data_IF_235935440252
#
_entry.id   IF_235935440252
#
_cell.length_a   1.000
_cell.length_b   1.000
_cell.length_c   1.000
_cell.angle_alpha   90.00
_cell.angle_beta   90.00
_cell.angle_gamma   90.00
#
_symmetry.space_group_name_H-M   'P 1'
#
loop_
_entity.id
_entity.type
_entity.pdbx_description
1 polymer ?
#
# COMPACT_ATOMS: atom_id res chain seq x y z
N UNK A 1 -2.43 0.74 4.52
CA UNK A 1 -2.50 -0.31 2.92
C UNK A 1 -1.92 -1.51 3.93
N UNK A 2 -2.88 -2.95 4.41
CA UNK A 2 -2.81 -3.97 4.97
C UNK A 2 -2.76 -4.89 3.88
N UNK A 3 -1.55 -5.04 3.30
CA UNK A 3 -1.21 -6.87 2.44
C UNK A 3 -2.10 -7.82 3.04
N UNK A 4 -3.10 -7.77 2.34
CA UNK A 4 -3.72 -8.88 2.44
C UNK A 4 -3.29 -10.37 1.54
N UNK A 5 -1.92 -10.79 2.52
CA UNK A 5 -2.10 -12.58 1.17
C UNK A 5 -3.16 -13.34 1.82
N UNK A 6 -3.90 -13.03 0.46
CA UNK A 6 -5.42 -13.99 0.54
C UNK A 6 -4.79 -15.18 0.25
N UNK A 7 -4.77 -16.35 0.32
CA UNK A 7 -4.91 -17.68 -0.46
C UNK A 7 -6.58 -17.94 -1.08
N UNK A 8 -6.94 -17.39 -2.04
CA UNK A 8 -7.46 -17.63 -2.65
C UNK A 8 -8.20 -19.57 -2.83
N UNK A 9 -9.57 -20.09 -2.45
CA UNK A 9 -10.11 -20.73 -2.63
C UNK A 9 -9.79 -22.48 -2.22
N UNK A 10 -10.81 -23.14 -2.58
CA UNK A 10 -11.22 -24.16 -1.35
C UNK A 10 -11.41 -25.58 -2.29
N UNK A 11 -10.74 -25.86 -3.59
CA UNK A 11 -10.69 -27.00 -4.42
C UNK A 11 -9.41 -27.30 -4.89
N UNK A 12 -8.27 -26.84 -4.51
CA UNK A 12 -6.71 -27.03 -4.83
C UNK A 12 -6.37 -26.72 -3.32
N UNK A 13 -5.77 -28.06 -2.86
CA UNK A 13 -4.73 -28.29 -1.93
C UNK A 13 -3.64 -27.34 -2.39
N UNK A 14 -3.99 -25.72 -1.72
CA UNK A 14 -2.65 -24.58 -1.41
C UNK A 14 -1.83 -25.69 -0.62
N UNK A 15 -0.53 -25.78 -0.57
CA UNK A 15 0.17 -26.06 0.52
C UNK A 15 0.65 -24.48 1.13
N UNK A 16 0.25 -24.54 2.27
CA UNK A 16 0.78 -23.54 2.75
C UNK A 16 2.33 -22.67 2.42
N UNK A 17 2.47 -21.66 2.37
CA UNK A 17 4.02 -21.32 2.00
C UNK A 17 4.59 -20.89 3.72
N UNK A 18 3.84 -21.06 4.72
CA UNK A 18 4.15 -21.34 6.23
C UNK A 18 4.48 -23.19 6.84
N UNK A 19 5.44 -23.61 6.97
CA UNK A 19 5.54 -24.64 8.15
C UNK A 19 4.51 -24.51 8.87
N UNK A 20 4.37 -25.89 9.77
CA UNK A 20 3.04 -26.00 10.61
C UNK A 20 3.75 -25.22 11.51
N UNK A 21 4.65 -25.24 12.03
CA UNK A 21 5.77 -24.60 13.05
C UNK A 21 5.88 -23.19 12.83
N UNK A 22 6.19 -22.34 11.92
CA UNK A 22 5.78 -21.10 11.84
C UNK A 22 4.23 -20.44 12.47
N UNK A 23 3.21 -21.26 11.45
CA UNK A 23 1.78 -21.35 11.94
C UNK A 23 1.85 -20.94 13.20
N UNK A 24 2.00 -22.20 13.90
CA UNK A 24 1.83 -22.58 15.13
C UNK A 24 2.84 -21.01 16.07
N UNK A 25 4.02 -21.23 15.83
CA UNK A 25 4.69 -19.89 16.17
C UNK A 25 3.83 -18.23 16.00
N UNK A 26 3.30 -18.24 15.15
CA UNK A 26 2.71 -16.66 14.63
C UNK A 26 1.34 -16.87 15.58
N UNK A 27 0.81 -18.15 16.16
CA UNK A 27 -0.22 -17.73 16.61
C UNK A 27 -0.13 -17.67 18.26
N UNK A 28 1.21 -17.95 18.43
CA UNK A 28 1.39 -18.29 19.86
C UNK A 28 1.45 -16.11 20.48
N UNK A 29 1.01 -16.03 21.53
CA UNK A 29 1.23 -14.83 22.34
C UNK A 29 2.53 -15.03 22.76
N UNK A 30 3.21 -13.68 22.59
CA UNK A 30 4.81 -13.35 23.22
C UNK A 30 3.96 -12.44 24.46
N UNK A 31 5.36 -12.72 25.21
CA UNK A 31 5.17 -12.15 26.86
C UNK A 31 5.03 -11.08 27.04
N UNK A 32 4.70 -10.37 25.91
CA UNK A 32 4.03 -8.53 26.35
C UNK A 32 2.22 -9.12 26.01
N UNK A 33 2.01 -9.99 25.48
CA UNK A 33 0.45 -10.48 25.07
C UNK A 33 0.56 -9.73 24.00
N UNK A 34 1.18 -9.88 23.19
CA UNK A 34 0.78 -9.54 21.77
C UNK A 34 1.56 -11.06 21.15
N UNK A 35 0.52 -11.05 19.94
CA UNK A 35 0.85 -12.53 18.67
C UNK A 35 2.20 -12.11 18.53
N UNK A 36 3.15 -13.04 18.46
CA UNK A 36 4.12 -13.41 18.00
C UNK A 36 4.68 -12.80 16.50
N UNK A 37 6.01 -12.65 16.35
CA UNK A 37 6.07 -12.42 14.90
C UNK A 37 7.53 -12.72 14.86
N UNK A 38 7.09 -13.14 13.19
CA UNK A 38 8.11 -13.41 12.56
C UNK A 38 9.52 -12.68 11.47
N UNK A 39 10.62 -12.60 11.40
CA UNK A 39 11.22 -11.89 10.73
C UNK A 39 11.93 -12.39 9.78
N UNK A 40 11.10 -11.57 8.47
CA UNK A 40 11.05 -12.38 7.13
C UNK A 40 11.80 -11.23 6.10
N UNK A 41 13.06 -12.00 4.96
CA UNK A 41 13.63 -11.22 3.95
C UNK A 41 12.71 -11.39 3.26
N UNK A 42 12.87 -9.74 2.85
CA UNK A 42 11.93 -9.18 1.42
C UNK A 42 13.15 -9.09 0.00
N UNK A 43 12.26 -8.98 -0.58
CA UNK A 43 13.32 -8.45 -1.92
C UNK A 43 12.12 -7.75 -2.41
N UNK A 44 12.36 -6.66 -2.51
CA UNK A 44 11.54 -5.74 -2.83
C UNK A 44 11.58 -4.92 -4.50
N UNK A 45 10.60 -4.01 -4.75
CA UNK A 45 11.05 -4.23 -6.56
C UNK A 45 11.67 -3.60 -7.09
N UNK A 46 12.76 -2.96 -6.42
CA UNK A 46 13.70 -2.19 -6.64
C UNK A 46 15.26 -2.91 -6.53
N UNK A 47 14.65 -4.41 -6.16
CA UNK A 47 16.26 -5.15 -6.13
C UNK A 47 16.95 -5.10 -4.88
N UNK A 48 16.15 -4.42 -3.60
CA UNK A 48 16.71 -3.83 -2.26
C UNK A 48 16.31 -5.28 -1.41
N UNK A 49 16.98 -5.77 -0.45
CA UNK A 49 17.26 -6.52 0.40
C UNK A 49 16.19 -6.06 1.59
N UNK A 50 15.67 -6.04 2.38
CA UNK A 50 15.00 -6.09 3.60
C UNK A 50 14.69 -6.80 4.16
N UNK A 51 14.11 -6.27 6.22
CA UNK A 51 13.88 -7.33 6.56
C UNK A 51 12.43 -6.83 7.29
N UNK A 52 11.76 -7.51 7.06
CA UNK A 52 10.42 -7.05 8.00
C UNK A 52 9.55 -8.16 8.66
N UNK A 53 8.64 -7.55 9.10
CA UNK A 53 7.68 -8.33 10.30
C UNK A 53 6.70 -9.26 9.53
N UNK A 54 6.81 -10.25 9.32
CA UNK A 54 5.57 -10.89 9.33
C UNK A 54 4.80 -11.33 10.50
N UNK A 55 3.36 -10.96 10.59
CA UNK A 55 2.33 -11.29 11.66
C UNK A 55 1.25 -12.10 11.29
N UNK A 56 0.31 -12.67 12.24
CA UNK A 56 -0.63 -13.08 11.64
C UNK A 56 -1.79 -12.08 12.78
N UNK A 57 -2.85 -12.11 11.79
CA UNK A 57 -4.07 -11.29 12.38
C UNK A 57 -4.97 -12.10 12.35
N UNK A 58 -5.66 -12.72 13.81
CA UNK A 58 -7.32 -13.29 13.49
C UNK A 58 -8.07 -12.43 13.02
N UNK A 59 -9.00 -12.81 12.30
CA UNK A 59 -10.29 -12.24 11.51
C UNK A 59 -11.68 -13.47 12.51
N UNK A 60 -12.75 -12.91 11.83
CA UNK A 60 -14.38 -13.78 13.28
C UNK A 60 -13.75 -15.23 12.15
N UNK A 61 -13.73 -15.68 11.41
CA UNK A 61 -13.64 -17.13 10.31
C UNK A 61 -12.39 -17.66 9.96
N UNK A 62 -11.56 -16.61 10.45
CA UNK A 62 -10.52 -16.83 9.20
C UNK A 62 -8.58 -15.97 9.80
N UNK A 63 -7.38 -16.15 9.27
CA UNK A 63 -6.21 -15.38 9.65
C UNK A 63 -6.31 -14.58 8.70
N UNK A 64 -5.19 -13.80 8.51
CA UNK A 64 -5.05 -13.09 7.86
C UNK A 64 -3.56 -12.76 8.21
N UNK A 65 -1.96 -12.61 6.92
CA UNK A 65 -1.15 -12.43 7.22
C UNK A 65 -0.58 -10.99 6.89
N UNK A 66 0.09 -10.38 7.80
CA UNK A 66 0.53 -8.92 7.04
C UNK A 66 1.98 -8.78 7.31
N UNK A 67 2.77 -8.06 6.84
CA UNK A 67 3.94 -7.25 6.45
C UNK A 67 4.35 -6.02 7.00
N UNK A 68 4.46 -5.26 8.00
CA UNK A 68 4.85 -4.81 8.97
C UNK A 68 6.30 -4.34 9.48
N UNK A 69 6.11 -3.36 10.39
CA UNK A 69 7.80 -2.57 10.41
C UNK A 69 8.31 -1.77 9.57
N UNK A 70 9.01 -2.35 8.70
CA UNK A 70 9.03 -0.96 7.33
C UNK A 70 8.90 -0.89 6.40
N UNK A 71 7.40 -1.85 6.36
CA UNK A 71 6.63 -2.05 5.02
C UNK A 71 6.81 -0.81 4.39
N UNK A 72 6.32 0.61 5.89
CA UNK A 72 5.81 2.08 4.88
C UNK A 72 7.49 2.42 4.13
N UNK A 73 8.24 2.54 5.03
CA UNK A 73 9.58 2.75 4.02
C UNK A 73 9.86 2.34 2.82
N UNK A 74 9.50 0.84 2.81
CA UNK A 74 10.03 0.44 1.59
C UNK A 74 8.71 0.63 0.41
N UNK A 75 7.31 0.71 1.19
CA UNK A 75 6.42 0.88 0.26
C UNK A 75 6.62 2.68 -0.60
N UNK A 76 7.46 3.49 0.21
CA UNK A 76 7.81 4.72 -0.51
C UNK A 76 8.18 5.23 -1.43
N UNK A 77 9.55 3.76 -0.79
CA UNK A 77 11.24 4.14 -1.53
C UNK A 77 10.71 3.53 -3.14
N UNK A 78 9.75 2.42 -3.32
CA UNK A 78 9.67 2.11 -4.66
C UNK A 78 7.84 2.26 -5.25
N UNK A 79 7.56 3.69 -4.69
CA UNK A 79 6.99 4.06 -5.00
C UNK A 79 5.23 3.43 -5.06
N UNK A 80 5.09 2.91 -4.69
CA UNK A 80 3.67 1.99 -4.25
C UNK A 80 2.42 2.48 -3.94
N UNK A 81 1.74 2.67 -4.83
CA UNK A 81 0.76 3.39 -4.43
C UNK A 81 -0.83 3.01 -4.52
N UNK A 82 -1.64 3.65 -3.80
CA UNK A 82 -3.30 2.77 -3.77
C UNK A 82 -3.67 2.97 -5.49
N UNK A 83 -3.93 1.56 -6.13
CA UNK A 83 -4.59 1.42 -7.39
C UNK A 83 -3.22 0.77 -7.53
N UNK A 84 -1.95 0.55 -7.72
CA UNK A 84 -1.13 -0.19 -8.44
C UNK A 84 -1.47 -1.66 -7.63
N UNK A 85 -1.37 -2.63 -8.82
CA UNK A 85 -1.20 -4.02 -8.43
C UNK A 85 0.50 -4.51 -8.32
N UNK A 86 0.50 -5.63 -7.45
CA UNK A 86 1.31 -5.60 -6.94
C UNK A 86 1.47 -7.66 -6.86
N UNK A 87 2.26 -7.63 -7.38
CA UNK A 87 2.53 -10.07 -7.09
C UNK A 87 3.73 -9.70 -6.02
N UNK A 88 3.02 -11.04 -5.04
CA UNK A 88 3.42 -11.33 -3.62
C UNK A 88 4.15 -12.95 -3.96
N UNK A 89 5.66 -13.25 -3.82
CA UNK A 89 5.55 -14.56 -4.20
C UNK A 89 6.72 -14.67 -2.66
N UNK A 90 6.32 -16.20 -2.41
CA UNK A 90 6.91 -16.77 -1.05
C UNK A 90 7.77 -17.90 -1.66
N UNK A 91 9.10 -17.70 -1.16
CA UNK A 91 9.99 -18.68 -1.96
C UNK A 91 10.81 -19.82 -0.39
N UNK A 92 11.06 -20.25 -0.23
CA UNK A 92 11.68 -21.21 0.57
C UNK A 92 13.31 -21.53 0.11
N UNK A 93 14.18 -21.34 0.40
CA UNK A 93 15.41 -21.81 0.28
C UNK A 93 16.14 -22.35 1.67
N UNK A 94 16.68 -23.71 1.15
CA UNK A 94 17.25 -24.84 1.82
C UNK A 94 16.16 -25.20 2.87
N UNK A 95 14.75 -25.59 2.24
CA UNK A 95 13.91 -25.99 2.80
C UNK A 95 13.27 -25.03 4.47
N UNK A 96 13.82 -24.16 4.61
CA UNK A 96 14.07 -23.32 6.15
C UNK A 96 13.42 -21.97 5.83
N UNK A 97 14.06 -21.14 5.14
CA UNK A 97 13.84 -19.88 5.22
C UNK A 97 12.99 -19.21 3.93
N UNK A 98 12.58 -18.77 4.76
CA UNK A 98 11.13 -17.74 4.43
C UNK A 98 12.04 -16.66 3.25
N UNK A 99 11.64 -16.62 2.56
CA UNK A 99 11.74 -15.51 1.67
C UNK A 99 10.42 -15.00 0.86
N UNK A 100 10.01 -13.15 0.86
CA UNK A 100 9.28 -13.30 0.32
C UNK A 100 10.00 -11.85 -0.71
N UNK A 101 9.13 -12.12 -1.82
CA UNK A 101 9.60 -11.32 -3.07
C UNK A 101 8.62 -10.58 -3.47
N UNK A 102 8.41 -8.75 -3.92
CA UNK A 102 7.47 -8.21 -3.97
C UNK A 102 7.50 -7.68 -5.76
N UNK A 103 6.90 -7.61 -6.38
CA UNK A 103 7.20 -7.32 -7.96
C UNK A 103 5.93 -6.31 -7.99
N UNK A 104 6.26 -5.22 -8.62
CA UNK A 104 5.23 -4.00 -8.78
C UNK A 104 5.06 -4.09 -10.60
N UNK A 105 3.69 -4.17 -10.73
CA UNK A 105 3.89 -4.64 -12.02
C UNK A 105 3.29 -2.87 -12.84
N UNK A 106 3.70 -2.74 -13.87
CA UNK A 106 3.37 -1.68 -14.48
C UNK A 106 2.32 -1.32 -15.10
N UNK A 107 1.25 -0.56 -15.32
CA UNK A 107 0.36 -0.28 -15.28
C UNK A 107 0.46 -0.06 -16.79
N UNK A 108 -0.24 -1.49 -17.59
CA UNK A 108 -0.32 -1.39 -19.34
C UNK A 108 -1.40 0.41 -19.30
N UNK A 109 -0.57 1.22 -19.63
CA UNK A 109 -1.49 2.38 -20.09
C UNK A 109 -2.27 2.58 -20.49
N UNK A 110 -3.77 2.60 -19.72
CA UNK A 110 -5.18 3.07 -20.23
C UNK A 110 -4.59 4.69 -20.97
N UNK A 111 -4.08 5.19 -21.99
CA UNK A 111 -4.11 5.96 -22.77
C UNK A 111 -5.50 7.34 -21.99
N UNK A 112 -4.81 7.69 -21.25
CA UNK A 112 -5.24 9.87 -20.96
C UNK A 112 -6.00 9.77 -22.12
N UNK A 113 -7.30 9.95 -22.47
CA UNK A 113 -7.74 10.79 -22.89
C UNK A 113 -7.68 12.25 -22.36
N UNK A 114 -7.27 13.25 -22.95
CA UNK A 114 -7.69 14.33 -22.71
C UNK A 114 -8.78 14.98 -22.62
N UNK A 115 -9.26 14.97 -21.65
CA UNK A 115 -10.23 15.78 -20.99
C UNK A 115 -9.71 16.97 -20.52
N UNK A 116 -9.52 18.07 -21.53
CA UNK A 116 -9.70 19.60 -20.75
C UNK A 116 -10.46 20.04 -19.58
N UNK A 117 -10.07 20.26 -18.49
CA UNK A 117 -11.39 20.88 -17.40
C UNK A 117 -10.28 21.72 -17.46
N UNK A 118 -9.72 23.30 -17.86
CA UNK A 118 -9.14 24.37 -17.17
C UNK A 118 -10.72 25.18 -16.34
N UNK A 119 -10.82 24.69 -15.07
CA UNK A 119 -11.39 25.82 -14.06
C UNK A 119 -10.04 26.81 -13.17
N UNK A 120 -10.17 28.36 -13.97
CA UNK A 120 -9.45 28.99 -13.11
C UNK A 120 -10.23 29.72 -12.61
N UNK A 121 -10.25 30.01 -10.92
CA UNK A 121 -11.46 31.13 -10.66
C UNK A 121 -10.20 31.78 -9.82
N UNK A 122 -10.22 32.95 -10.71
CA UNK A 122 -8.91 34.15 -10.01
C UNK A 122 -9.70 35.29 -8.93
N UNK A 123 -9.33 35.25 -8.01
CA UNK A 123 -9.96 36.21 -6.98
C UNK A 123 -9.95 37.65 -7.47
N UNK A 124 -11.28 38.42 -7.76
CA UNK A 124 -11.39 39.51 -7.90
C UNK A 124 -11.06 40.29 -6.76
N UNK A 125 -10.07 41.49 -6.40
CA UNK A 125 -10.13 42.80 -5.55
C UNK A 125 -10.19 43.51 -6.63
N UNK A 126 -11.12 44.38 -6.52
CA UNK A 126 -11.53 45.74 -6.99
C UNK A 126 -11.01 46.89 -6.54
N UNK A 127 -10.08 47.56 -5.88
CA UNK A 127 -11.07 48.90 -5.19
C UNK A 127 -10.14 49.73 -6.34
N UNK A 128 -10.94 50.95 -6.45
CA UNK A 128 -11.00 52.10 -7.11
C UNK A 128 -11.12 52.66 -8.37
N UNK A 129 -12.14 53.40 -8.84
CA UNK A 129 -12.52 54.41 -9.31
C UNK A 129 -13.14 55.21 -8.84
N UNK A 130 -13.18 56.17 -7.76
CA UNK A 130 -13.77 57.74 -8.03
C UNK A 130 -13.24 58.43 -8.79
N UNK A 131 -13.66 59.31 -9.72
CA UNK A 131 -13.95 60.25 -10.74
C UNK A 131 -14.73 60.33 -11.91
N UNK A 132 -15.27 61.39 -11.98
CA UNK A 132 -15.60 61.37 -13.02
C UNK A 132 -17.10 61.35 -13.71
N UNK A 133 -17.95 61.89 -12.90
CA UNK A 133 -18.93 62.85 -13.55
C UNK A 133 -19.82 63.56 -12.30
N UNK A 134 -19.14 64.61 -11.84
CA UNK A 134 -19.74 66.48 -12.08
C UNK A 134 -20.00 66.61 -13.52
N UNK A 135 -20.95 67.18 -13.53
CA UNK A 135 -21.71 68.09 -14.31
C UNK A 135 -23.45 67.13 -14.59
N UNK A 136 -24.07 68.49 -15.09
CA UNK A 136 -25.37 68.31 -15.51
C UNK A 136 -26.88 67.46 -13.81
N UNK A 137 -27.61 68.55 -14.13
CA UNK A 137 -28.33 69.62 -14.51
C UNK A 137 -28.83 70.36 -13.54
N UNK A 138 -28.77 71.54 -13.61
CA UNK A 138 -29.88 72.79 -12.77
C UNK A 138 -31.22 73.02 -13.54
N UNK A 139 -31.96 72.71 -12.76
CA UNK A 139 -33.39 73.28 -13.16
C UNK A 139 -34.15 72.71 -11.73
#
# INVERSE_FOLDING_TARGET
MLVNIRTVSPYQQHKSCLTDEEEEYLCMYSNDNRRSLKKVRVIDPSLDIDELELRRWEMNMSASYVLNGKWTKMRIRNKIKKGDRIQIWAIRMDDHELIIVIVKQEDEGDEEEDDDEVTIQEATIEEQKYSDSINNLAH
#
